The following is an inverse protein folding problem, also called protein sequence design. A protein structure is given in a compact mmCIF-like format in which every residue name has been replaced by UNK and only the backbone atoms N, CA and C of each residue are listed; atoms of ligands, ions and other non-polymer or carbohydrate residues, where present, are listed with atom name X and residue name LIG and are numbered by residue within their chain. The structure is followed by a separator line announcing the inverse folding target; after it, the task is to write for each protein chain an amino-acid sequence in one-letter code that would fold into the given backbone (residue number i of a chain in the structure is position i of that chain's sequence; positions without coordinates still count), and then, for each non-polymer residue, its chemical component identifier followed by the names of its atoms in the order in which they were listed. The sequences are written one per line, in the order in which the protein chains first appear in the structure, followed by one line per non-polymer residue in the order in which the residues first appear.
data_IF_692608698770
#
_entry.id   IF_692608698770
#
_cell.length_a   1.000
_cell.length_b   1.000
_cell.length_c   1.000
_cell.angle_alpha   90.00
_cell.angle_beta   90.00
_cell.angle_gamma   90.00
#
_symmetry.space_group_name_H-M   'P 1'
#
loop_
_entity.id
_entity.type
_entity.pdbx_description
1 polymer ?
#
# COMPACT_ATOMS: atom_id res chain seq x y z
N UNK A 1 42.69 2.40 58.94
CA UNK A 1 42.11 4.15 59.60
C UNK A 1 41.25 4.72 58.40
N UNK A 2 40.75 4.57 57.41
CA UNK A 2 39.31 4.81 57.83
C UNK A 2 38.90 6.05 57.98
N UNK A 3 37.88 6.74 57.11
CA UNK A 3 36.92 7.41 57.70
C UNK A 3 37.29 9.32 57.94
N UNK A 4 36.95 10.12 57.48
CA UNK A 4 35.66 10.67 57.38
C UNK A 4 34.71 11.79 56.62
N UNK A 5 34.15 12.07 55.63
CA UNK A 5 32.89 12.96 55.76
C UNK A 5 33.44 14.36 55.66
N UNK A 6 33.05 15.05 54.35
CA UNK A 6 31.83 15.64 53.54
C UNK A 6 31.32 16.92 54.22
N UNK A 7 30.67 17.49 53.93
CA UNK A 7 30.35 19.38 53.82
C UNK A 7 30.47 20.17 53.09
N UNK A 8 29.54 19.85 51.88
CA UNK A 8 28.60 21.24 51.26
C UNK A 8 29.42 22.07 50.78
N UNK A 9 29.38 22.19 49.62
CA UNK A 9 29.70 23.43 48.94
C UNK A 9 28.24 23.67 47.52
N UNK A 10 27.49 23.81 48.30
CA UNK A 10 26.09 24.05 46.52
C UNK A 10 26.85 25.09 45.69
N UNK A 11 26.46 24.22 44.51
CA UNK A 11 26.32 25.00 43.26
C UNK A 11 25.07 24.93 42.73
N UNK A 12 24.24 25.63 42.85
CA UNK A 12 22.52 25.60 42.34
C UNK A 12 22.78 24.97 41.13
N UNK A 13 21.61 23.89 40.95
CA UNK A 13 20.88 23.44 39.95
C UNK A 13 19.28 24.27 40.34
N UNK A 14 19.42 25.28 38.87
CA UNK A 14 17.77 26.09 38.87
C UNK A 14 16.96 25.03 38.86
N UNK A 15 16.02 24.98 40.04
CA UNK A 15 15.00 24.33 40.23
C UNK A 15 14.00 24.59 38.86
N UNK A 16 13.90 23.90 38.25
CA UNK A 16 12.30 23.12 37.21
C UNK A 16 11.49 23.13 38.48
N UNK A 17 10.32 23.92 38.96
CA UNK A 17 9.94 24.19 39.46
C UNK A 17 8.68 22.68 39.53
N UNK A 18 8.96 22.39 40.70
CA UNK A 18 7.53 20.68 40.09
C UNK A 18 6.26 21.24 40.56
N UNK A 19 6.22 22.39 41.40
CA UNK A 19 4.98 23.28 41.29
C UNK A 19 3.89 23.54 39.74
N UNK A 20 5.02 23.48 38.86
CA UNK A 20 4.45 24.01 37.84
C UNK A 20 3.74 23.28 36.62
N UNK A 21 4.29 22.05 36.82
CA UNK A 21 4.36 20.79 35.76
C UNK A 21 2.39 20.54 36.30
N UNK A 22 2.22 20.27 37.71
CA UNK A 22 1.07 19.76 37.90
C UNK A 22 -0.27 20.70 37.87
N UNK A 23 0.44 21.99 37.84
CA UNK A 23 -0.43 23.30 37.68
C UNK A 23 -1.05 23.42 35.73
N UNK A 24 0.51 22.54 35.12
CA UNK A 24 0.01 22.34 33.41
C UNK A 24 -0.94 21.60 33.29
N UNK A 25 -0.47 20.22 34.05
CA UNK A 25 -1.36 19.13 33.77
C UNK A 25 -2.64 19.14 34.16
N UNK A 26 -3.00 19.95 35.23
CA UNK A 26 -4.40 20.01 35.49
C UNK A 26 -5.02 21.55 34.51
N UNK A 27 -4.51 21.96 33.91
CA UNK A 27 -4.96 23.10 32.86
C UNK A 27 -5.09 22.72 31.65
N UNK A 28 -4.44 21.25 31.14
CA UNK A 28 -4.32 20.88 30.18
C UNK A 28 -5.46 19.93 30.45
N UNK A 29 -5.83 19.48 31.16
CA UNK A 29 -6.87 18.50 32.05
C UNK A 29 -7.98 18.91 31.40
N UNK A 30 -7.99 20.28 32.18
CA UNK A 30 -9.48 21.13 32.31
C UNK A 30 -10.03 21.84 30.75
N UNK A 31 -8.85 22.02 30.07
CA UNK A 31 -9.01 22.24 28.80
C UNK A 31 -9.53 21.40 27.44
N UNK A 32 -8.98 19.97 27.50
CA UNK A 32 -9.40 18.68 27.17
C UNK A 32 -10.66 18.29 27.72
N UNK A 33 -11.38 18.29 29.21
CA UNK A 33 -12.65 18.52 29.48
C UNK A 33 -13.81 19.79 29.14
N UNK A 34 -13.12 20.86 28.77
CA UNK A 34 -13.98 22.12 27.94
C UNK A 34 -14.15 21.10 26.64
N UNK A 35 -13.09 20.68 25.90
CA UNK A 35 -13.38 19.98 24.40
C UNK A 35 -13.74 19.33 24.48
N UNK A 36 -14.35 18.48 25.00
CA UNK A 36 -14.59 17.49 25.06
C UNK A 36 -16.45 17.26 25.62
N UNK A 37 -16.81 18.21 26.69
CA UNK A 37 -18.06 19.14 27.06
C UNK A 37 -18.22 19.30 25.56
N UNK A 38 -17.48 20.39 24.83
CA UNK A 38 -18.23 21.69 23.73
C UNK A 38 -18.27 20.33 22.60
N UNK A 39 -17.53 19.53 22.34
CA UNK A 39 -17.83 18.44 21.45
C UNK A 39 -19.07 17.65 21.10
N UNK A 40 -19.37 17.36 22.99
CA UNK A 40 -20.51 16.66 23.24
C UNK A 40 -21.92 17.26 23.29
N UNK A 41 -21.81 18.52 23.47
CA UNK A 41 -23.14 19.63 23.05
C UNK A 41 -23.31 19.51 22.04
N UNK A 42 -22.81 19.72 20.78
CA UNK A 42 -22.15 19.89 19.45
C UNK A 42 -22.88 18.48 18.92
N UNK A 43 -22.88 17.33 19.42
CA UNK A 43 -22.99 16.42 19.11
C UNK A 43 -22.01 15.57 18.40
N UNK A 44 -20.84 16.22 18.14
CA UNK A 44 -20.07 16.02 17.56
C UNK A 44 -18.68 14.31 18.00
N UNK A 45 -19.28 14.59 18.99
CA UNK A 45 -18.28 13.18 20.09
C UNK A 45 -18.85 11.78 19.70
N UNK A 46 -19.84 11.21 18.87
CA UNK A 46 -20.13 10.26 18.08
C UNK A 46 -19.62 9.99 16.85
N UNK A 47 -19.45 11.07 15.87
CA UNK A 47 -18.99 10.96 14.93
C UNK A 47 -17.79 11.13 14.78
N UNK A 48 -16.67 12.08 15.41
CA UNK A 48 -15.72 11.59 15.88
C UNK A 48 -15.42 10.00 16.01
N UNK A 49 -15.33 9.95 17.06
CA UNK A 49 -15.50 8.84 17.93
C UNK A 49 -15.51 7.12 16.68
N UNK A 50 -16.53 7.63 16.12
CA UNK A 50 -16.82 6.40 14.94
C UNK A 50 -15.76 6.49 14.00
N UNK A 51 -15.88 7.66 13.19
CA UNK A 51 -13.95 7.73 12.51
C UNK A 51 -12.91 7.15 12.93
N UNK A 52 -12.16 7.86 13.94
CA UNK A 52 -11.16 7.14 14.80
C UNK A 52 -11.50 5.92 15.01
N UNK A 53 -12.11 5.59 15.03
CA UNK A 53 -12.18 3.66 15.44
C UNK A 53 -12.30 2.67 14.23
N UNK A 54 -12.57 3.63 13.34
CA UNK A 54 -12.51 3.14 12.00
C UNK A 54 -11.31 2.85 11.32
N UNK A 55 -10.41 4.04 11.49
CA UNK A 55 -8.97 4.25 10.72
C UNK A 55 -8.03 3.47 11.46
N UNK A 56 -8.09 2.52 12.57
CA UNK A 56 -6.94 1.46 12.94
C UNK A 56 -7.61 0.38 12.12
N UNK A 57 -9.16 -0.19 11.86
CA UNK A 57 -9.51 -1.33 10.66
C UNK A 57 -8.77 -0.93 9.28
N UNK A 58 -8.99 0.23 8.61
CA UNK A 58 -8.31 0.73 7.28
C UNK A 58 -6.66 0.64 7.24
N UNK A 59 -6.16 0.97 8.16
CA UNK A 59 -4.93 0.44 8.52
C UNK A 59 -4.47 -1.10 8.43
N UNK A 60 -4.95 -1.75 8.89
CA UNK A 60 -5.05 -3.39 9.57
C UNK A 60 -5.19 -3.81 7.72
N UNK A 61 -6.07 -3.31 6.97
CA UNK A 61 -6.32 -3.78 5.76
C UNK A 61 -5.40 -3.22 4.92
N UNK A 62 -4.60 -2.05 5.18
CA UNK A 62 -3.53 -1.71 3.59
C UNK A 62 -2.31 -2.66 4.15
N UNK A 63 -2.19 -2.70 5.23
CA UNK A 63 -1.05 -3.43 5.92
C UNK A 63 -1.24 -5.03 5.16
N UNK A 64 -2.64 -5.46 5.36
CA UNK A 64 -2.77 -7.03 4.81
C UNK A 64 -2.55 -6.91 2.85
N UNK A 65 -3.04 -5.71 1.94
CA UNK A 65 -2.86 -5.52 1.14
C UNK A 65 -1.19 -5.30 0.59
N UNK A 66 0.08 -4.57 1.55
CA UNK A 66 0.72 -4.76 1.18
C UNK A 66 1.73 -6.05 1.32
N UNK A 67 1.32 -7.15 2.45
CA UNK A 67 1.96 -8.29 2.65
C UNK A 67 1.87 -9.20 1.71
N UNK A 68 0.25 -9.13 1.27
CA UNK A 68 0.24 -10.30 0.01
C UNK A 68 0.55 -9.42 -1.29
N UNK A 69 0.71 -8.32 -1.54
CA UNK A 69 1.43 -7.75 -2.84
C UNK A 69 2.83 -8.37 -2.72
N UNK A 70 3.22 -8.35 -1.59
CA UNK A 70 4.78 -9.06 -1.62
C UNK A 70 5.03 -10.32 -1.96
N UNK A 71 4.28 -11.16 -1.01
CA UNK A 71 4.06 -12.36 -1.37
C UNK A 71 3.51 -12.66 -2.88
N UNK A 72 3.10 -11.61 -3.32
CA UNK A 72 2.29 -12.11 -4.78
C UNK A 72 3.81 -12.29 -5.53
N UNK A 73 4.47 -11.02 -5.44
CA UNK A 73 6.02 -10.71 -6.45
C UNK A 73 7.11 -11.82 -6.08
N UNK A 74 7.26 -11.79 -4.72
CA UNK A 74 8.11 -12.83 -4.34
C UNK A 74 7.40 -14.39 -5.11
N UNK A 75 6.73 -14.95 -5.16
CA UNK A 75 5.98 -16.23 -6.02
C UNK A 75 6.08 -16.41 -7.23
N UNK A 76 5.76 -14.44 -7.99
CA UNK A 76 6.19 -14.60 -9.45
C UNK A 76 7.37 -14.54 -10.00
N UNK A 77 8.37 -14.31 -9.21
CA UNK A 77 9.51 -13.70 -9.22
C UNK A 77 10.60 -15.19 -8.92
N UNK A 78 9.92 -15.84 -8.23
CA UNK A 78 10.86 -17.42 -8.02
C UNK A 78 10.23 -18.59 -8.87
N UNK A 79 9.17 -18.34 -9.68
CA UNK A 79 8.69 -19.19 -10.61
C UNK A 79 9.35 -18.83 -11.90
N UNK A 80 9.75 -17.13 -12.09
CA UNK A 80 10.05 -16.76 -13.30
C UNK A 80 12.12 -17.22 -13.41
N UNK A 81 12.61 -17.19 -12.04
CA UNK A 81 13.86 -17.79 -11.72
C UNK A 81 14.05 -19.37 -11.90
N UNK A 82 12.44 -19.91 -11.51
CA UNK A 82 12.59 -21.37 -11.84
C UNK A 82 12.94 -21.87 -13.38
N UNK A 83 12.15 -20.78 -14.40
CA UNK A 83 11.45 -21.12 -15.52
C UNK A 83 12.73 -20.92 -16.89
N UNK A 84 13.87 -19.82 -16.19
CA UNK A 84 14.36 -18.71 -17.42
C UNK A 84 15.64 -19.93 -17.33
N UNK A 85 16.10 -20.91 -16.25
CA UNK A 85 17.27 -21.72 -16.85
C UNK A 85 17.17 -23.12 -17.81
N UNK A 86 15.53 -23.07 -17.61
CA UNK A 86 15.05 -24.58 -18.61
C UNK A 86 15.00 -23.82 -20.12
N UNK A 87 14.20 -22.63 -20.07
CA UNK A 87 13.93 -21.55 -21.75
C UNK A 87 15.63 -21.71 -22.23
N UNK A 88 16.86 -20.77 -21.48
CA UNK A 88 18.17 -20.75 -21.99
C UNK A 88 18.24 -21.98 -22.22
N UNK A 89 18.56 -23.80 -21.53
CA UNK A 89 19.17 -24.53 -21.87
C UNK A 89 18.31 -25.16 -22.94
N UNK A 90 17.00 -24.77 -23.30
CA UNK A 90 16.26 -25.21 -24.86
C UNK A 90 16.91 -24.90 -25.97
N UNK A 91 16.86 -23.39 -25.55
CA UNK A 91 17.43 -22.22 -26.89
C UNK A 91 19.22 -22.80 -26.91
N UNK A 92 19.84 -22.94 -26.23
CA UNK A 92 20.97 -23.34 -26.41
C UNK A 92 20.86 -24.67 -26.84
N UNK A 93 20.79 -25.41 -26.75
CA UNK A 93 20.40 -27.05 -26.82
C UNK A 93 20.07 -26.96 -28.68
N UNK A 94 19.30 -26.27 -28.56
CA UNK A 94 18.69 -26.36 -30.22
C UNK A 94 19.81 -26.02 -30.89
N UNK A 95 19.80 -24.66 -30.64
CA UNK A 95 21.03 -23.41 -31.26
C UNK A 95 22.18 -24.76 -32.01
N UNK A 96 22.63 -25.29 -30.69
CA UNK A 96 23.89 -25.84 -30.83
C UNK A 96 23.62 -27.41 -31.57
N UNK A 97 22.51 -28.20 -32.00
CA UNK A 97 22.08 -29.38 -32.49
C UNK A 97 21.81 -28.55 -34.54
N UNK A 98 21.21 -26.62 -34.07
CA UNK A 98 21.42 -26.40 -35.76
C UNK A 98 22.64 -26.49 -36.57
N UNK A 99 23.64 -25.74 -35.50
CA UNK A 99 25.03 -26.04 -36.17
C UNK A 99 25.47 -26.78 -36.58
N UNK A 100 25.09 -27.98 -35.54
CA UNK A 100 26.45 -28.97 -36.10
C UNK A 100 25.41 -30.13 -37.46
N UNK A 101 23.97 -29.56 -37.35
CA UNK A 101 22.99 -30.13 -38.56
C UNK A 101 23.57 -29.41 -40.01
N UNK A 102 23.93 -27.80 -39.68
CA UNK A 102 24.43 -27.26 -40.74
C UNK A 102 26.04 -28.06 -41.26
N UNK A 103 26.78 -27.90 -40.23
CA UNK A 103 28.23 -28.74 -40.72
C UNK A 103 27.89 -30.25 -41.06
N UNK A 104 27.02 -30.64 -40.93
CA UNK A 104 26.79 -32.03 -41.62
C UNK A 104 26.09 -31.71 -43.01
N UNK A 105 25.39 -30.98 -43.04
CA UNK A 105 25.09 -30.39 -44.62
C UNK A 105 26.35 -29.99 -45.49
N UNK A 106 26.98 -28.70 -44.92
CA UNK A 106 27.77 -28.41 -45.44
C UNK A 106 29.29 -29.67 -45.91
N UNK A 107 28.91 -30.83 -45.85
CA UNK A 107 30.08 -31.72 -45.36
C UNK A 107 31.48 -31.96 -44.75
N UNK A 108 30.92 -31.50 -43.76
CA UNK A 108 32.34 -31.13 -42.74
C UNK A 108 32.73 -32.09 -41.51
N UNK A 109 31.38 -33.21 -41.64
CA UNK A 109 31.49 -33.98 -40.58
C UNK A 109 31.74 -35.48 -41.07
N UNK A 110 32.33 -36.18 -40.13
CA UNK A 110 32.56 -37.72 -40.38
C UNK A 110 31.59 -38.28 -40.02
N UNK A 111 31.55 -39.73 -40.71
CA UNK A 111 30.51 -40.85 -40.68
C UNK A 111 30.11 -41.26 -38.70
N UNK A 112 31.54 -41.06 -38.07
CA UNK A 112 31.35 -41.44 -36.60
C UNK A 112 30.63 -40.26 -35.77
N UNK A 113 30.90 -38.45 -36.11
CA UNK A 113 29.94 -37.23 -35.57
C UNK A 113 28.91 -37.80 -36.52
N UNK A 114 28.63 -38.13 -37.00
CA UNK A 114 26.64 -38.09 -38.03
C UNK A 114 26.00 -39.29 -36.79
N UNK A 115 26.29 -40.41 -37.02
CA UNK A 115 25.91 -41.15 -35.42
C UNK A 115 26.01 -40.64 -34.46
N UNK A 116 26.61 -39.90 -33.77
CA UNK A 116 26.91 -39.02 -32.55
C UNK A 116 25.56 -37.83 -32.45
N UNK A 117 25.62 -37.17 -33.64
CA UNK A 117 24.50 -36.03 -33.93
C UNK A 117 23.26 -36.75 -33.95
N UNK A 118 22.93 -37.64 -34.71
CA UNK A 118 21.62 -38.21 -34.48
C UNK A 118 21.09 -38.99 -33.12
N UNK A 119 22.16 -38.77 -32.41
CA UNK A 119 21.96 -39.61 -31.00
C UNK A 119 21.42 -38.58 -30.22
N UNK A 120 22.40 -37.71 -30.24
CA UNK A 120 22.07 -36.17 -30.00
C UNK A 120 20.81 -35.79 -29.49
N UNK A 121 20.39 -35.81 -31.12
CA UNK A 121 19.44 -34.82 -31.47
C UNK A 121 18.05 -35.54 -31.26
N UNK A 122 17.85 -37.19 -31.06
CA UNK A 122 17.51 -38.01 -30.46
C UNK A 122 17.32 -37.64 -28.89
N UNK A 123 18.05 -37.54 -28.08
CA UNK A 123 18.25 -37.17 -26.58
C UNK A 123 17.51 -35.91 -26.31
N UNK A 124 17.56 -34.95 -26.89
CA UNK A 124 17.41 -33.55 -26.88
C UNK A 124 15.87 -33.63 -27.22
N UNK A 125 15.52 -34.32 -28.31
CA UNK A 125 13.80 -34.25 -28.86
C UNK A 125 13.15 -35.20 -27.57
N UNK A 126 13.62 -35.88 -26.78
CA UNK A 126 13.21 -36.59 -25.84
C UNK A 126 13.30 -36.07 -24.37
N UNK A 127 14.42 -34.82 -24.40
CA UNK A 127 13.82 -33.77 -23.39
C UNK A 127 13.23 -33.02 -23.13
N UNK A 128 12.73 -32.67 -24.38
CA UNK A 128 11.56 -31.19 -24.56
C UNK A 128 10.22 -31.32 -24.30
N UNK A 129 10.05 -32.90 -23.80
CA UNK A 129 8.36 -32.68 -23.55
C UNK A 129 8.49 -32.25 -21.64
N UNK A 130 9.70 -32.82 -20.85
CA UNK A 130 10.21 -32.40 -19.73
C UNK A 130 10.06 -31.31 -19.13
N UNK A 131 11.35 -30.40 -20.14
CA UNK A 131 11.67 -29.15 -19.99
C UNK A 131 10.38 -28.17 -19.94
N UNK A 132 9.58 -28.54 -21.31
CA UNK A 132 8.34 -27.49 -21.34
C UNK A 132 7.21 -27.96 -20.24
N UNK A 133 7.29 -28.98 -19.70
CA UNK A 133 6.00 -29.48 -18.56
C UNK A 133 6.56 -28.73 -17.55
N UNK A 134 8.21 -28.45 -17.14
CA UNK A 134 8.60 -27.54 -16.11
C UNK A 134 8.59 -26.06 -16.49
N UNK A 135 8.72 -25.56 -17.47
CA UNK A 135 8.27 -24.08 -17.68
C UNK A 135 6.52 -23.90 -17.76
N UNK A 136 5.85 -25.14 -18.04
CA UNK A 136 4.31 -24.75 -17.54
C UNK A 136 4.15 -25.01 -16.27
N UNK A 137 4.42 -25.47 -16.09
CA UNK A 137 4.13 -25.75 -13.79
C UNK A 137 4.83 -24.07 -13.54
N UNK A 138 5.85 -23.47 -13.89
CA UNK A 138 6.02 -22.42 -13.35
C UNK A 138 4.82 -21.05 -13.77
N UNK A 139 4.55 -21.30 -14.85
CA UNK A 139 3.52 -20.28 -15.91
C UNK A 139 1.98 -20.74 -15.00
N UNK A 140 1.76 -21.94 -14.40
CA UNK A 140 0.38 -21.69 -13.19
C UNK A 140 1.05 -21.45 -12.46
N UNK A 141 2.43 -21.66 -11.40
CA UNK A 141 2.88 -20.74 -10.34
C UNK A 141 2.30 -19.24 -10.14
N UNK A 142 2.65 -18.42 -12.04
CA UNK A 142 2.74 -17.28 -12.13
C UNK A 142 0.88 -16.43 -11.78
N UNK A 143 0.30 -17.58 -12.26
CA UNK A 143 -1.09 -17.81 -12.65
C UNK A 143 -1.36 -17.56 -11.20
N UNK A 144 -1.29 -18.52 -10.45
CA UNK A 144 -1.97 -18.61 -9.15
C UNK A 144 -1.22 -17.70 -7.93
N UNK A 145 -0.41 -17.05 -8.54
CA UNK A 145 0.09 -16.34 -7.50
C UNK A 145 -0.87 -14.93 -7.82
N UNK A 146 -1.25 -14.33 -8.64
CA UNK A 146 -2.07 -13.70 -9.08
C UNK A 146 -3.72 -14.15 -8.73
N UNK A 147 -3.84 -14.45 -7.89
CA UNK A 147 -5.64 -14.62 -6.71
C UNK A 147 -5.27 -13.94 -6.01
N UNK A 148 -4.38 -13.48 -5.42
CA UNK A 148 -3.92 -12.29 -4.91
C UNK A 148 -4.78 -11.02 -5.41
N UNK A 149 -4.77 -10.56 -6.49
CA UNK A 149 -5.60 -9.38 -7.03
C UNK A 149 -6.91 -9.26 -6.78
N UNK A 150 -7.89 -10.16 -6.71
CA UNK A 150 -9.21 -10.67 -6.24
C UNK A 150 -9.29 -10.17 -4.54
N UNK A 151 -8.46 -10.92 -3.99
CA UNK A 151 -8.50 -10.54 -2.00
C UNK A 151 -8.39 -8.66 -2.47
N UNK A 152 -7.22 -8.25 -2.46
CA UNK A 152 -6.80 -6.93 -2.89
C UNK A 152 -7.74 -5.89 -2.80
N UNK A 153 -8.67 -6.58 -4.32
CA UNK A 153 -9.97 -5.82 -4.87
C UNK A 153 -11.03 -5.50 -3.95
N UNK A 154 -11.03 -6.64 -3.27
CA UNK A 154 -12.07 -6.70 -2.31
C UNK A 154 -12.05 -5.91 -0.90
N UNK A 155 -10.39 -5.36 -0.21
CA UNK A 155 -10.02 -5.23 0.68
C UNK A 155 -9.97 -3.86 0.17
N UNK A 156 -9.71 -3.48 -1.10
CA UNK A 156 -9.39 -2.07 -1.31
C UNK A 156 -11.37 -1.40 -1.12
N UNK A 157 -11.76 -1.95 -1.94
CA UNK A 157 -13.28 -1.31 -1.55
C UNK A 157 -13.79 -1.15 -0.33
N UNK A 158 -13.88 -2.15 0.78
CA UNK A 158 -13.57 -2.33 2.31
C UNK A 158 -12.87 -0.99 2.89
N UNK A 159 -11.83 -0.65 2.28
CA UNK A 159 -10.90 0.51 2.35
C UNK A 159 -11.74 1.88 2.45
N UNK A 160 -11.90 1.88 1.04
CA UNK A 160 -12.53 3.05 0.10
C UNK A 160 -14.24 2.95 0.82
N UNK A 161 -15.09 2.27 1.13
CA UNK A 161 -16.16 2.61 2.42
C UNK A 161 -16.08 3.20 3.43
N UNK A 162 -14.74 2.75 4.13
CA UNK A 162 -14.24 3.81 5.70
C UNK A 162 -13.75 5.00 5.23
N UNK A 163 -13.29 5.32 4.26
CA UNK A 163 -12.42 6.35 3.88
C UNK A 163 -13.83 7.25 3.39
N UNK A 164 -14.98 7.03 2.82
CA UNK A 164 -16.32 7.62 2.35
C UNK A 164 -17.29 7.59 3.88
N UNK A 165 -17.11 6.80 4.70
CA UNK A 165 -17.84 6.82 6.45
C UNK A 165 -17.14 8.32 7.03
N UNK A 166 -15.84 8.10 6.75
CA UNK A 166 -14.90 8.85 7.10
C UNK A 166 -15.47 10.72 6.88
N UNK A 167 -15.02 10.57 5.56
CA UNK A 167 -15.64 11.78 5.03
C UNK A 167 -17.10 12.28 5.28
N UNK A 168 -18.03 11.55 5.10
CA UNK A 168 -19.46 11.75 5.13
C UNK A 168 -19.88 12.31 6.70
N UNK A 169 -19.01 11.70 7.74
CA UNK A 169 -18.70 12.14 9.43
C UNK A 169 -18.40 13.63 8.97
N UNK A 170 -17.07 14.00 8.59
CA UNK A 170 -16.61 15.21 8.68
C UNK A 170 -17.35 16.19 7.95
N UNK A 171 -17.56 15.93 6.53
CA UNK A 171 -18.67 16.76 5.94
C UNK A 171 -19.74 17.44 6.54
N UNK A 172 -20.70 16.24 7.66
CA UNK A 172 -21.84 16.81 8.49
C UNK A 172 -21.47 17.58 9.88
N UNK A 173 -20.47 17.32 10.25
CA UNK A 173 -19.72 17.88 11.09
C UNK A 173 -19.37 19.35 10.82
N UNK A 174 -18.76 19.65 9.36
CA UNK A 174 -18.74 21.15 8.78
C UNK A 174 -20.07 21.40 8.54
N UNK A 175 -21.13 20.98 7.97
CA UNK A 175 -22.04 21.61 7.78
C UNK A 175 -23.22 21.78 8.96
N UNK A 176 -22.94 21.26 10.01
CA UNK A 176 -23.90 21.26 11.26
C UNK A 176 -23.25 22.60 12.04
N UNK A 177 -21.90 22.80 11.54
CA UNK A 177 -21.14 23.91 12.75
C UNK A 177 -21.15 24.98 11.44
N UNK A 178 -21.49 25.16 10.49
CA UNK A 178 -21.58 26.52 9.50
C UNK A 178 -22.47 27.33 9.88
N UNK A 179 -21.84 28.90 9.71
CA UNK A 179 -22.38 30.12 10.02
C UNK A 179 -23.65 29.87 9.06
N UNK A 180 -25.17 30.36 9.26
CA UNK A 180 -26.24 29.83 8.91
C UNK A 180 -26.31 30.19 7.55
N UNK A 181 -25.32 31.74 7.12
CA UNK A 181 -25.40 32.28 5.82
C UNK A 181 -24.86 31.09 4.89
N UNK A 182 -23.95 30.42 5.29
CA UNK A 182 -22.63 30.47 4.19
C UNK A 182 -23.59 28.35 4.36
N UNK A 183 -24.15 27.84 5.21
CA UNK A 183 -24.91 26.36 5.15
C UNK A 183 -25.53 26.30 3.32
N UNK A 184 -26.08 26.70 2.80
CA UNK A 184 -25.97 26.57 1.11
C UNK A 184 -24.88 26.11 0.45
N UNK A 185 -23.61 27.41 0.55
CA UNK A 185 -22.34 27.17 -0.03
C UNK A 185 -21.65 25.81 0.47
N UNK A 186 -21.65 25.61 1.77
CA UNK A 186 -21.06 24.44 2.44
C UNK A 186 -21.60 22.94 1.81
N UNK A 187 -23.01 22.80 1.51
CA UNK A 187 -23.67 22.03 1.23
C UNK A 187 -23.57 21.27 0.05
N UNK A 188 -23.42 22.77 -0.92
CA UNK A 188 -22.57 22.34 -2.36
C UNK A 188 -21.58 21.73 -2.34
N UNK A 189 -20.38 22.60 -1.58
CA UNK A 189 -19.33 21.93 -1.32
C UNK A 189 -19.09 20.64 -1.08
N UNK A 190 -19.68 20.17 0.21
CA UNK A 190 -20.09 18.94 0.40
C UNK A 190 -20.59 18.14 -0.41
N UNK A 191 -21.37 18.25 -1.03
CA UNK A 191 -21.68 17.28 -2.58
C UNK A 191 -20.93 16.80 -3.56
N UNK A 192 -19.90 17.99 -3.31
CA UNK A 192 -18.68 17.87 -4.46
C UNK A 192 -17.50 16.74 -3.54
N UNK A 193 -17.45 16.96 -2.44
CA UNK A 193 -16.40 16.20 -1.66
C UNK A 193 -16.82 14.81 -1.81
N UNK A 194 -17.87 14.28 -1.57
CA UNK A 194 -18.23 12.83 -1.40
C UNK A 194 -18.57 12.47 -2.73
N UNK A 195 -17.86 12.86 -4.16
CA UNK A 195 -18.02 12.20 -5.47
C UNK A 195 -16.66 11.77 -5.51
N UNK A 196 -15.52 12.31 -4.63
CA UNK A 196 -13.85 11.85 -4.84
C UNK A 196 -13.32 12.61 -5.82
N UNK A 197 -11.53 12.55 -5.58
CA UNK A 197 -10.86 13.20 -6.46
C UNK A 197 -11.22 12.70 -8.38
N UNK A 198 -11.51 13.80 -8.66
CA UNK A 198 -11.94 14.24 -10.02
C UNK A 198 -11.03 13.46 -11.14
N UNK A 199 -10.80 12.42 -11.89
CA UNK A 199 -10.03 11.56 -12.51
C UNK A 199 -10.60 12.53 -14.03
N UNK A 200 -11.26 13.13 -14.01
CA UNK A 200 -11.78 13.79 -15.70
C UNK A 200 -12.50 14.96 -15.43
N UNK A 201 -11.61 16.07 -16.10
CA UNK A 201 -11.76 17.26 -15.87
C UNK A 201 -13.24 18.01 -16.97
N UNK A 202 -13.11 16.92 -17.58
CA UNK A 202 -14.28 17.34 -18.79
C UNK A 202 -15.60 17.27 -18.58
N UNK A 203 -16.03 16.64 -17.33
CA UNK A 203 -17.52 16.06 -17.20
C UNK A 203 -18.48 16.79 -16.69
N UNK A 204 -19.62 16.69 -17.24
CA UNK A 204 -20.81 17.94 -17.42
C UNK A 204 -21.47 17.94 -16.17
N UNK A 205 -20.88 17.17 -14.91
CA UNK A 205 -20.79 17.05 -13.72
C UNK A 205 -19.59 18.08 -12.97
N UNK A 206 -19.07 18.44 -13.51
CA UNK A 206 -17.91 19.50 -12.99
C UNK A 206 -18.12 20.65 -12.44
N UNK A 207 -18.70 20.78 -10.74
CA UNK A 207 -19.29 22.21 -10.50
C UNK A 207 -18.14 22.19 -8.76
N UNK A 208 -16.70 21.25 -8.76
CA UNK A 208 -15.75 21.98 -7.64
C UNK A 208 -14.92 21.82 -8.30
N UNK A 209 -14.13 22.98 -8.30
CA UNK A 209 -12.28 22.41 -8.18
C UNK A 209 -11.39 22.86 -6.80
N UNK A 210 -10.91 22.32 -6.73
CA UNK A 210 -10.00 21.85 -5.34
C UNK A 210 -10.06 23.43 -4.90
N UNK A 211 -9.58 24.35 -5.34
CA UNK A 211 -9.81 25.86 -5.23
C UNK A 211 -10.56 26.45 -4.68
N UNK A 212 -11.75 26.27 -4.68
CA UNK A 212 -13.51 26.20 -4.17
C UNK A 212 -13.07 25.53 -2.91
N UNK A 213 -12.78 24.45 -2.75
CA UNK A 213 -12.57 23.64 -1.14
C UNK A 213 -11.54 24.45 -0.80
N UNK A 214 -10.43 24.68 -0.94
CA UNK A 214 -9.66 25.55 0.08
C UNK A 214 -10.32 27.00 0.46
N UNK A 215 -11.24 27.66 -0.74
CA UNK A 215 -11.54 28.76 -0.01
C UNK A 215 -13.31 29.20 1.02
N UNK A 216 -13.43 27.71 0.61
CA UNK A 216 -14.19 27.75 1.19
C UNK A 216 -13.89 27.34 3.25
N UNK A 217 -12.92 26.37 2.97
CA UNK A 217 -12.55 26.21 4.33
C UNK A 217 -12.10 27.51 4.98
N UNK A 218 -11.78 28.07 4.16
CA UNK A 218 -10.84 29.58 4.77
C UNK A 218 -12.02 30.36 5.24
N UNK A 219 -12.88 30.68 4.44
CA UNK A 219 -13.86 31.37 4.82
C UNK A 219 -14.61 30.70 6.14
N UNK A 220 -14.44 29.55 7.33
CA UNK A 220 -14.94 29.19 7.90
C UNK A 220 -14.43 28.92 8.78
N UNK A 221 -13.11 29.28 8.72
CA UNK A 221 -12.03 29.52 9.58
C UNK A 221 -10.86 28.60 9.67
N UNK A 222 -10.98 26.90 9.18
CA UNK A 222 -10.08 26.53 8.78
C UNK A 222 -8.84 26.35 8.00
#
# INVERSE_FOLDING_TARGET
MSEMHDGAQALAAEGVDHGDMPEMLQRIGHLTRMLRESMRELGLDKGVEKAASAIPDARDRLNYIANMTEQAATRVLNAIDAARPVQDALESDSQALVNRWQSWMDRQLGDDEIRELVGQTNGFLRSVPEKTRDTNQQLMEILMAQDFQDLTGQVIKKVLDVVQLIESQLVGILLDNAPEHLRVEAAQVATSLLNGPQINPDHPDVVANQEQVDDLLESLGF
#
